data_IF_258813022614
#
_entry.id   IF_258813022614
#
_cell.length_a   1.000
_cell.length_b   1.000
_cell.length_c   1.000
_cell.angle_alpha   90.00
_cell.angle_beta   90.00
_cell.angle_gamma   90.00
#
_symmetry.space_group_name_H-M   'P 1'
#
loop_
_entity.id
_entity.type
_entity.pdbx_description
1 polymer ?
#
# COMPACT_ATOMS: atom_id res chain seq x y z
N UNK A 1 18.79 3.25 7.06
CA UNK A 1 17.16 3.26 6.62
C UNK A 1 16.88 2.70 5.34
N UNK A 2 15.95 2.18 5.25
CA UNK A 2 15.53 1.15 3.62
C UNK A 2 14.89 2.67 3.10
N UNK A 3 14.94 2.53 1.67
CA UNK A 3 14.58 3.61 1.04
C UNK A 3 13.09 2.65 1.02
N UNK A 4 11.69 3.70 0.81
CA UNK A 4 10.48 2.98 0.74
C UNK A 4 10.52 2.51 -0.67
N UNK A 5 9.52 1.72 -0.93
CA UNK A 5 9.23 0.83 -2.24
C UNK A 5 8.26 1.73 -2.90
N UNK A 6 7.24 2.12 -2.52
CA UNK A 6 6.35 3.48 -2.83
C UNK A 6 6.55 4.66 -2.41
N UNK A 7 6.11 5.60 -3.16
CA UNK A 7 6.06 7.05 -3.01
C UNK A 7 4.59 7.59 -2.65
N UNK A 8 4.54 8.99 -1.54
CA UNK A 8 3.41 9.53 -2.06
C UNK A 8 2.80 10.02 -3.35
N UNK A 9 1.69 9.19 -3.67
CA UNK A 9 1.15 9.70 -5.03
C UNK A 9 1.24 8.30 -5.49
N UNK A 10 1.83 7.06 -5.22
CA UNK A 10 2.01 6.37 -6.08
C UNK A 10 0.56 5.33 -5.89
N UNK A 11 0.28 4.96 -7.02
CA UNK A 11 -0.93 3.58 -7.15
C UNK A 11 -0.83 2.08 -7.20
N UNK A 12 -1.57 1.99 -6.04
CA UNK A 12 -1.18 0.29 -5.54
C UNK A 12 -2.69 -0.48 -5.58
N UNK A 13 -1.71 -1.47 -5.07
CA UNK A 13 -3.04 -2.33 -4.92
C UNK A 13 -2.80 -3.76 -3.67
N UNK A 14 -3.81 -4.06 -2.85
CA UNK A 14 -3.25 -4.99 -1.91
C UNK A 14 -2.92 -6.53 -2.65
N UNK A 15 -2.48 -7.22 -2.13
CA UNK A 15 -2.35 -8.15 -2.65
C UNK A 15 -3.49 -9.39 -3.13
N UNK A 16 -4.81 -9.01 -2.55
CA UNK A 16 -5.67 -9.94 -2.50
C UNK A 16 -5.95 -10.36 -3.92
N UNK A 17 -6.68 -11.15 -4.78
CA UNK A 17 -7.30 -10.88 -6.24
C UNK A 17 -8.39 -9.67 -6.47
N UNK A 18 -8.05 -9.12 -7.39
CA UNK A 18 -9.04 -8.35 -7.83
C UNK A 18 -9.28 -7.29 -6.83
N UNK A 19 -8.23 -6.52 -5.94
CA UNK A 19 -8.40 -5.56 -4.97
C UNK A 19 -8.84 -4.00 -6.28
N UNK A 20 -9.38 -3.38 -5.69
CA UNK A 20 -9.63 -2.10 -6.39
C UNK A 20 -8.58 -1.03 -5.62
N UNK A 21 -7.84 -0.74 -7.05
CA UNK A 21 -6.52 0.46 -6.76
C UNK A 21 -7.02 1.87 -5.65
N UNK A 22 -5.37 1.63 -4.95
CA UNK A 22 -5.53 3.18 -3.90
C UNK A 22 -4.55 3.48 -4.35
N UNK A 23 -4.28 4.87 -3.51
CA UNK A 23 -3.12 5.93 -3.90
C UNK A 23 -2.67 5.62 -2.54
N UNK A 24 -1.51 5.99 -1.98
CA UNK A 24 -0.52 5.95 -1.42
C UNK A 24 -0.51 7.66 -0.43
N UNK A 25 -0.64 7.76 0.54
CA UNK A 25 -0.90 8.97 0.99
C UNK A 25 0.03 9.47 2.25
N UNK A 26 0.37 8.57 2.92
CA UNK A 26 1.53 8.56 3.80
C UNK A 26 2.44 7.47 4.10
N UNK A 27 3.78 7.52 4.32
CA UNK A 27 4.98 6.15 4.52
C UNK A 27 5.31 6.78 5.65
N UNK A 28 5.69 5.32 6.52
CA UNK A 28 6.26 5.84 7.96
C UNK A 28 6.99 4.39 8.12
N UNK A 29 8.32 4.40 8.32
CA UNK A 29 8.99 3.37 8.48
C UNK A 29 8.64 3.11 10.26
N UNK A 30 8.79 1.76 10.44
CA UNK A 30 8.26 0.80 11.57
C UNK A 30 10.16 0.83 11.91
N UNK A 31 10.18 1.19 13.20
CA UNK A 31 11.73 0.85 13.35
C UNK A 31 11.62 -0.87 14.38
N UNK A 32 10.58 -0.82 14.91
CA UNK A 32 10.05 -2.04 15.71
C UNK A 32 10.18 -3.00 15.11
N UNK A 33 9.32 -3.05 13.55
CA UNK A 33 9.34 -4.16 12.84
C UNK A 33 10.50 -4.14 11.76
N UNK A 34 11.33 -3.01 11.58
CA UNK A 34 11.66 -2.63 10.48
C UNK A 34 11.11 -2.75 8.61
N UNK A 35 9.70 -2.65 8.75
CA UNK A 35 9.49 -2.50 7.38
C UNK A 35 9.16 -1.18 7.41
N UNK A 36 8.45 -0.86 6.10
CA UNK A 36 7.69 0.62 5.90
C UNK A 36 6.25 -0.09 5.73
N UNK A 37 5.48 1.07 6.32
CA UNK A 37 3.77 1.20 6.37
C UNK A 37 3.23 1.86 5.69
N UNK A 38 2.95 1.98 4.78
CA UNK A 38 1.82 2.71 3.82
C UNK A 38 0.46 2.90 4.53
N UNK A 39 0.15 4.27 3.86
CA UNK A 39 -1.21 4.86 4.35
C UNK A 39 -2.24 5.01 2.95
N UNK A 40 -3.12 3.69 2.67
CA UNK A 40 -3.39 3.81 1.32
C UNK A 40 -4.57 4.21 1.52
N UNK A 41 -4.94 5.29 0.24
CA UNK A 41 -7.01 5.88 0.64
C UNK A 41 -7.47 4.46 -1.15
N UNK A 42 -8.51 4.56 -0.84
CA UNK A 42 -9.46 4.12 -2.06
C UNK A 42 -10.74 4.78 -2.62
N UNK A 43 -10.93 4.90 -3.77
CA UNK A 43 -11.24 6.02 -4.12
C UNK A 43 -13.01 5.54 -3.76
N UNK A 44 -13.29 4.41 -3.60
CA UNK A 44 -14.42 4.14 -3.55
C UNK A 44 -15.09 4.30 -1.90
N UNK A 45 -14.01 4.33 -1.21
CA UNK A 45 -14.68 4.46 0.24
C UNK A 45 -13.76 5.76 0.86
N UNK A 46 -14.24 6.76 1.43
CA UNK A 46 -13.69 8.05 2.78
C UNK A 46 -13.16 7.52 3.39
N UNK A 47 -12.28 6.23 3.66
CA UNK A 47 -11.25 6.08 4.66
C UNK A 47 -10.26 5.56 3.96
N UNK A 48 -9.40 5.60 4.49
CA UNK A 48 -7.88 4.68 4.90
C UNK A 48 -7.92 3.75 5.27
N UNK A 49 -6.77 3.11 4.88
CA UNK A 49 -5.86 1.68 5.54
C UNK A 49 -4.66 1.68 5.66
N UNK A 50 -3.98 1.09 6.69
CA UNK A 50 -2.36 1.16 6.45
C UNK A 50 -2.25 -0.33 6.40
N UNK A 51 -1.08 -0.71 5.53
CA UNK A 51 -0.85 -1.79 5.25
C UNK A 51 0.84 -1.65 5.05
N UNK A 52 1.58 -2.69 5.30
CA UNK A 52 3.10 -3.09 5.13
C UNK A 52 3.45 -3.34 3.18
N UNK A 53 4.69 -3.30 3.41
CA UNK A 53 4.81 -3.12 2.02
C UNK A 53 4.64 -4.58 1.17
N UNK A 54 4.90 -5.49 2.17
CA UNK A 54 4.70 -6.64 1.18
C UNK A 54 3.29 -7.27 1.48
N UNK A 55 2.40 -6.57 1.79
CA UNK A 55 0.90 -6.75 1.37
C UNK A 55 0.07 -5.88 0.27
N UNK A 56 1.04 -4.83 -0.70
CA UNK A 56 0.93 -4.27 -1.39
C UNK A 56 1.37 -4.84 -2.70
N UNK A 57 1.25 -4.33 -4.14
CA UNK A 57 1.98 -4.70 -5.29
C UNK A 57 1.56 -3.15 -5.88
N UNK A 58 2.27 -3.39 -7.06
CA UNK A 58 2.22 -1.95 -8.03
C UNK A 58 1.03 -2.71 -9.23
N UNK A 59 0.52 -4.15 -9.41
CA UNK A 59 -0.10 -4.46 -10.15
C UNK A 59 -1.55 -4.72 -9.63
N UNK A 60 -2.56 -5.23 -10.14
CA UNK A 60 -3.77 -6.12 -9.56
C UNK A 60 -2.88 -7.26 -9.97
N UNK A 61 -3.84 -8.01 -8.62
CA UNK A 61 -3.97 -9.80 -8.87
C UNK A 61 -4.50 -9.86 -8.98
N UNK A 62 -4.62 -11.04 -10.21
CA UNK A 62 -5.92 -11.70 -10.89
C UNK A 62 -5.86 -13.24 -9.93
N UNK A 63 -7.54 -13.09 -9.81
CA UNK A 63 -7.84 -14.56 -9.12
C UNK A 63 -7.49 -15.67 -10.64
N UNK A 64 -6.77 -16.95 -9.84
CA UNK A 64 -6.33 -17.84 -10.54
C UNK A 64 -7.49 -19.14 -10.93
#
# INVERSE_FOLDING_TARGET
MKQPKYNIGDKVYHITPESEQGTVIEATYSLLYNRWLYRVTFAIRDNYCDYYEHELSDKIQFKK
#
